data_IF_056721227148
#
_entry.id   IF_056721227148
#
_cell.length_a   1.000
_cell.length_b   1.000
_cell.length_c   1.000
_cell.angle_alpha   90.00
_cell.angle_beta   90.00
_cell.angle_gamma   90.00
#
_symmetry.space_group_name_H-M   'P 1'
#
loop_
_entity.id
_entity.type
_entity.pdbx_description
1 polymer ?
#
# COMPACT_ATOMS: atom_id res chain seq x y z
N UNK A 1 -45.47 32.75 38.49
CA UNK A 1 -44.63 32.74 37.33
C UNK A 1 -45.86 33.27 36.37
N UNK A 2 -45.53 33.98 35.90
CA UNK A 2 -46.21 34.35 35.04
C UNK A 2 -46.17 33.75 33.38
N UNK A 3 -47.02 33.66 32.76
CA UNK A 3 -46.86 33.05 31.27
C UNK A 3 -46.03 33.67 30.18
N UNK A 4 -45.73 34.57 30.53
CA UNK A 4 -44.39 35.09 29.70
C UNK A 4 -42.85 34.69 30.72
N UNK A 5 -42.73 34.58 31.42
CA UNK A 5 -41.72 34.00 32.45
C UNK A 5 -41.71 32.36 31.75
N UNK A 6 -42.64 31.52 31.60
CA UNK A 6 -42.75 30.28 31.01
C UNK A 6 -42.25 30.55 29.87
N UNK A 7 -42.63 31.18 28.92
CA UNK A 7 -42.42 31.33 27.67
C UNK A 7 -40.93 31.73 27.25
N UNK A 8 -40.46 32.97 28.12
CA UNK A 8 -38.63 33.07 28.14
C UNK A 8 -37.70 32.16 28.41
N UNK A 9 -38.40 31.13 29.16
CA UNK A 9 -37.33 30.29 29.71
C UNK A 9 -37.32 29.19 28.98
N UNK A 10 -38.00 28.77 28.24
CA UNK A 10 -38.20 27.63 26.35
C UNK A 10 -37.23 28.16 26.03
N UNK A 11 -37.55 29.32 25.13
CA UNK A 11 -37.09 29.97 24.55
C UNK A 11 -35.62 30.06 24.78
N UNK A 12 -34.86 30.53 26.05
CA UNK A 12 -33.46 30.03 26.67
C UNK A 12 -33.14 28.70 26.73
N UNK A 13 -33.83 27.53 27.21
CA UNK A 13 -33.40 26.22 26.57
C UNK A 13 -32.92 25.80 25.19
N UNK A 14 -34.30 26.07 24.31
CA UNK A 14 -34.26 26.11 23.44
C UNK A 14 -33.28 26.66 22.17
N UNK A 15 -32.44 27.69 23.01
CA UNK A 15 -31.40 28.59 22.07
C UNK A 15 -30.15 27.80 22.75
N UNK A 16 -30.07 27.27 24.31
CA UNK A 16 -28.98 26.90 24.55
C UNK A 16 -28.60 25.07 24.13
N UNK A 17 -30.25 24.74 23.79
CA UNK A 17 -29.83 23.19 22.82
C UNK A 17 -29.55 23.32 21.53
N UNK A 18 -29.54 24.17 20.97
CA UNK A 18 -29.57 24.58 19.50
C UNK A 18 -27.75 24.50 19.12
N UNK A 19 -27.52 25.85 20.48
CA UNK A 19 -25.81 25.62 20.16
C UNK A 19 -25.10 24.52 20.63
N UNK A 20 -25.59 23.83 21.64
CA UNK A 20 -25.24 22.50 22.02
C UNK A 20 -25.01 21.38 20.74
N UNK A 21 -26.35 21.53 20.04
CA UNK A 21 -26.66 20.18 18.77
C UNK A 21 -25.65 20.91 17.73
N UNK A 22 -25.80 21.75 17.49
CA UNK A 22 -24.72 22.77 16.76
C UNK A 22 -23.27 22.26 17.15
N UNK A 23 -22.88 22.42 18.10
CA UNK A 23 -20.74 21.86 18.81
C UNK A 23 -21.05 20.77 18.50
N UNK A 24 -22.42 19.61 18.72
CA UNK A 24 -22.25 18.34 18.82
C UNK A 24 -21.75 17.25 17.25
N UNK A 25 -22.47 18.27 16.44
CA UNK A 25 -22.52 17.92 14.97
C UNK A 25 -21.31 17.92 14.41
N UNK A 26 -20.79 19.42 14.21
CA UNK A 26 -18.99 19.68 14.59
C UNK A 26 -18.26 18.90 14.38
N UNK A 27 -18.05 18.95 15.73
CA UNK A 27 -17.34 17.37 16.68
C UNK A 27 -17.39 15.65 15.83
N UNK A 28 -18.81 15.21 15.81
CA UNK A 28 -18.25 14.38 15.52
C UNK A 28 -18.16 14.42 13.84
N UNK A 29 -18.33 15.47 13.16
CA UNK A 29 -17.91 15.71 11.92
C UNK A 29 -16.19 15.62 11.57
N UNK A 30 -15.56 16.43 12.60
CA UNK A 30 -14.37 16.11 12.72
C UNK A 30 -13.73 14.92 13.28
N UNK A 31 -14.50 14.22 14.20
CA UNK A 31 -13.88 12.98 14.65
C UNK A 31 -13.93 11.99 13.54
N UNK A 32 -14.84 11.99 12.36
CA UNK A 32 -14.58 10.76 11.10
C UNK A 32 -13.88 11.11 10.36
N UNK A 33 -13.96 12.51 9.80
CA UNK A 33 -12.31 13.38 9.13
C UNK A 33 -11.03 12.71 9.58
N UNK A 34 -10.96 13.05 11.29
CA UNK A 34 -9.67 12.15 11.40
C UNK A 34 -10.03 10.59 11.75
N UNK A 35 -10.90 9.64 11.98
CA UNK A 35 -10.60 8.39 12.00
C UNK A 35 -10.42 8.01 10.82
N UNK A 36 -11.13 8.37 9.50
CA UNK A 36 -10.69 8.09 8.18
C UNK A 36 -9.32 8.34 7.74
N UNK A 37 -9.04 9.54 7.94
CA UNK A 37 -7.60 9.97 8.23
C UNK A 37 -6.59 8.65 8.44
N UNK A 38 -6.71 8.58 9.72
CA UNK A 38 -6.19 7.78 10.57
C UNK A 38 -6.07 6.02 10.21
N UNK A 39 -7.37 5.74 9.26
CA UNK A 39 -7.51 4.48 8.75
C UNK A 39 -6.61 4.47 7.63
N UNK A 40 -7.05 5.72 6.83
CA UNK A 40 -6.31 5.78 5.57
C UNK A 40 -4.02 5.85 5.59
N UNK A 41 -3.91 5.95 6.67
CA UNK A 41 -2.39 6.53 7.34
C UNK A 41 -2.23 4.47 7.54
N UNK A 42 -2.92 4.67 8.30
CA UNK A 42 -3.13 2.52 8.65
C UNK A 42 -3.17 1.88 7.38
N UNK A 43 -3.87 1.87 6.51
CA UNK A 43 -3.59 1.01 5.26
C UNK A 43 -2.51 0.82 4.56
N UNK A 44 -1.89 2.59 4.25
CA UNK A 44 -0.55 2.79 3.29
C UNK A 44 0.36 2.31 4.34
N UNK A 45 0.54 2.41 5.55
CA UNK A 45 1.84 1.56 6.22
C UNK A 45 1.67 0.02 6.32
N UNK A 46 0.66 -0.65 6.11
CA UNK A 46 0.15 -2.14 6.13
C UNK A 46 0.47 -2.35 4.44
N UNK A 47 0.72 -1.61 3.63
CA UNK A 47 0.62 -1.89 2.39
C UNK A 47 2.63 -1.67 1.84
N UNK A 48 2.91 -0.56 2.49
CA UNK A 48 5.00 -0.65 2.64
C UNK A 48 5.48 -1.55 3.24
N UNK A 49 4.57 -2.10 4.50
CA UNK A 49 5.57 -3.15 5.09
C UNK A 49 5.34 -4.21 4.37
N UNK A 50 4.22 -4.61 3.51
CA UNK A 50 3.42 -6.15 2.96
C UNK A 50 4.96 -5.67 1.66
N UNK A 51 4.88 -4.69 1.37
CA UNK A 51 5.57 -4.55 0.09
C UNK A 51 7.20 -4.66 0.68
N UNK A 52 7.45 -4.36 1.58
CA UNK A 52 9.06 -4.66 2.40
C UNK A 52 8.98 -6.12 2.41
N UNK A 53 8.43 -6.65 2.92
CA UNK A 53 8.55 -8.32 3.01
C UNK A 53 8.40 -9.02 1.82
N UNK A 54 7.47 -8.77 0.77
CA UNK A 54 8.57 -9.03 -0.76
C UNK A 54 9.25 -8.84 -1.30
N UNK A 55 9.93 -7.56 -1.00
CA UNK A 55 11.74 -7.37 -1.17
C UNK A 55 12.20 -8.05 -0.57
N UNK A 56 12.00 -8.26 1.07
CA UNK A 56 12.85 -9.24 1.58
C UNK A 56 12.80 -10.72 0.84
N UNK A 57 11.96 -11.42 0.51
CA UNK A 57 12.08 -12.58 -0.15
C UNK A 57 12.66 -12.81 -1.96
N UNK A 58 12.17 -11.49 -2.35
CA UNK A 58 13.00 -11.18 -3.36
C UNK A 58 14.65 -11.44 -3.13
N UNK A 59 14.98 -10.91 -2.46
CA UNK A 59 16.15 -10.63 -2.01
C UNK A 59 17.12 -11.73 -1.75
N UNK A 60 16.06 -12.74 -0.95
CA UNK A 60 16.56 -13.80 -0.51
C UNK A 60 16.47 -15.05 -2.20
N UNK A 61 15.42 -14.75 -2.47
CA UNK A 61 15.57 -15.32 -3.72
C UNK A 61 17.05 -15.73 -4.64
N UNK A 62 17.49 -14.20 -4.63
CA UNK A 62 18.85 -13.39 -5.43
C UNK A 62 19.76 -14.37 -5.12
N UNK A 63 19.78 -14.21 -3.78
CA UNK A 63 20.94 -14.73 -2.41
C UNK A 63 21.48 -16.63 -2.81
N UNK A 64 19.74 -17.30 -2.82
CA UNK A 64 19.83 -18.81 -2.61
C UNK A 64 19.93 -19.31 -3.90
N UNK A 65 21.23 -19.27 -4.81
CA UNK A 65 21.65 -20.22 -5.58
C UNK A 65 20.55 -20.92 -6.92
N UNK A 66 19.47 -20.15 -6.88
CA UNK A 66 18.92 -20.87 -8.05
C UNK A 66 17.62 -19.95 -8.38
N UNK A 67 18.20 -18.85 -9.08
CA UNK A 67 17.17 -17.72 -9.96
C UNK A 67 16.68 -18.81 -11.17
N UNK A 68 15.65 -19.68 -10.64
CA UNK A 68 15.65 -19.92 -12.30
C UNK A 68 14.94 -19.18 -13.30
N UNK A 69 15.90 -19.34 -14.37
CA UNK A 69 15.99 -17.62 -15.52
C UNK A 69 14.16 -17.84 -15.52
N UNK A 70 13.50 -16.82 -15.73
CA UNK A 70 12.39 -16.35 -15.68
C UNK A 70 12.44 -16.58 -17.22
N UNK A 71 11.79 -17.47 -17.98
CA UNK A 71 11.47 -17.84 -19.24
C UNK A 71 10.78 -16.43 -20.15
N UNK A 72 11.68 -15.84 -21.36
CA UNK A 72 11.33 -15.15 -22.19
C UNK A 72 11.02 -13.85 -21.79
N UNK A 73 12.38 -13.19 -21.17
CA UNK A 73 13.17 -12.17 -22.51
C UNK A 73 12.08 -10.77 -22.18
N UNK A 74 11.33 -10.24 -22.29
CA UNK A 74 10.98 -8.71 -22.20
C UNK A 74 10.92 -7.75 -20.85
N UNK A 75 11.82 -6.79 -21.21
CA UNK A 75 11.79 -5.85 -19.86
C UNK A 75 10.48 -4.99 -20.26
N UNK A 76 9.72 -5.34 -19.17
CA UNK A 76 8.50 -4.48 -18.86
C UNK A 76 8.73 -3.21 -18.83
N UNK A 77 9.21 -2.15 -19.64
CA UNK A 77 9.18 -0.99 -19.75
C UNK A 77 7.50 -0.30 -20.45
N UNK A 78 6.73 -0.09 -18.64
CA UNK A 78 5.58 0.50 -18.90
C UNK A 78 4.86 0.63 -17.87
N UNK A 79 5.08 -0.53 -17.22
CA UNK A 79 3.66 -1.12 -16.36
C UNK A 79 3.00 -0.61 -15.14
N UNK A 80 4.36 0.73 -14.83
CA UNK A 80 4.24 0.83 -13.58
C UNK A 80 2.48 1.70 -13.39
N UNK A 81 2.21 2.25 -14.62
CA UNK A 81 0.74 3.24 -15.04
C UNK A 81 -0.03 2.29 -14.89
N UNK A 82 -0.17 0.98 -15.28
CA UNK A 82 -1.11 0.45 -15.82
C UNK A 82 -1.72 -0.36 -14.33
N UNK A 83 -0.64 -0.55 -13.15
CA UNK A 83 -1.16 -0.95 -12.19
C UNK A 83 -2.07 -0.07 -10.83
N UNK A 84 -1.33 1.00 -11.56
CA UNK A 84 -2.43 2.21 -10.89
C UNK A 84 -3.80 2.41 -11.03
N UNK A 85 -4.33 1.88 -12.64
CA UNK A 85 -5.58 2.17 -13.02
C UNK A 85 -6.62 0.85 -12.62
N UNK A 86 -6.01 -0.45 -12.02
CA UNK A 86 -6.43 -1.54 -11.76
C UNK A 86 -7.33 -1.26 -10.36
N UNK A 87 -7.95 -2.13 -9.97
CA UNK A 87 -8.51 -2.00 -8.28
C UNK A 87 -8.27 -2.84 -7.41
N UNK A 88 -7.46 -3.12 -6.50
CA UNK A 88 -7.08 -3.91 -5.42
C UNK A 88 -7.38 -5.43 -6.06
N UNK A 89 -8.45 -5.70 -5.76
CA UNK A 89 -9.21 -7.38 -6.40
C UNK A 89 -8.72 -7.58 -7.69
N UNK A 90 -8.64 -6.51 -8.58
CA UNK A 90 -8.72 -6.80 -9.86
C UNK A 90 -7.35 -7.33 -10.34
N UNK A 91 -5.97 -6.36 -9.88
CA UNK A 91 -4.93 -6.07 -9.84
C UNK A 91 -4.54 -7.71 -9.23
N UNK A 92 -5.42 -8.22 -8.17
CA UNK A 92 -4.59 -9.25 -7.38
C UNK A 92 -4.92 -10.43 -8.16
N UNK A 93 -6.34 -10.80 -8.88
CA UNK A 93 -6.63 -11.51 -10.18
C UNK A 93 -5.59 -11.51 -11.06
N UNK A 94 -5.33 -9.99 -11.72
CA UNK A 94 -4.06 -10.28 -12.57
C UNK A 94 -2.69 -10.46 -12.63
N UNK A 95 -2.65 -10.09 -11.14
CA UNK A 95 -1.34 -10.86 -10.83
C UNK A 95 -1.01 -11.84 -10.65
N UNK A 96 -1.84 -13.09 -10.34
CA UNK A 96 -2.29 -14.15 -10.35
C UNK A 96 -2.35 -15.12 -11.43
N UNK A 97 -2.90 -14.38 -12.89
CA UNK A 97 -2.52 -15.05 -13.75
C UNK A 97 -1.12 -14.07 -14.90
N UNK A 98 -0.44 -13.26 -14.12
CA UNK A 98 0.76 -12.77 -14.54
C UNK A 98 1.90 -13.43 -14.27
N UNK A 99 2.18 -14.70 -15.22
CA UNK A 99 2.89 -15.43 -14.71
C UNK A 99 4.44 -15.15 -14.61
N UNK A 100 4.93 -14.44 -14.55
CA UNK A 100 6.23 -13.66 -14.70
C UNK A 100 6.26 -13.05 -12.54
N UNK A 101 4.72 -12.83 -11.63
CA UNK A 101 5.06 -12.34 -10.65
C UNK A 101 4.72 -13.74 -9.71
N UNK A 102 5.44 -14.03 -8.56
CA UNK A 102 5.65 -14.41 -7.40
C UNK A 102 4.49 -13.49 -6.60
N UNK A 103 3.71 -14.67 -6.07
CA UNK A 103 2.83 -13.96 -4.99
C UNK A 103 2.58 -14.66 -4.17
N UNK A 104 2.08 -14.49 -2.77
CA UNK A 104 1.87 -14.35 -1.43
C UNK A 104 0.55 -14.12 -0.58
N UNK A 105 0.14 -14.12 0.01
CA UNK A 105 -1.29 -13.90 1.23
C UNK A 105 -0.85 -13.84 2.19
N UNK A 106 -1.05 -13.59 3.20
CA UNK A 106 -0.81 -13.50 4.28
C UNK A 106 -1.53 -12.49 5.58
N UNK A 107 -2.80 -13.29 6.06
CA UNK A 107 -3.89 -12.81 6.48
C UNK A 107 -4.74 -11.90 5.19
N UNK A 108 -4.59 -10.86 5.56
CA UNK A 108 -5.40 -9.33 5.29
C UNK A 108 -4.04 -9.00 4.06
N UNK A 109 -2.98 -8.87 4.06
CA UNK A 109 -1.88 -8.78 3.60
C UNK A 109 -1.62 -9.48 2.35
N UNK A 110 -2.11 -9.08 0.82
CA UNK A 110 -1.07 -9.23 -0.39
C UNK A 110 -0.04 -8.66 -0.88
N UNK A 111 0.80 -9.91 -1.20
CA UNK A 111 2.07 -9.44 -1.54
C UNK A 111 2.53 -10.29 -2.94
N UNK A 112 3.08 -9.18 -3.49
CA UNK A 112 4.15 -10.47 -5.11
C UNK A 112 5.37 -9.23 -4.55
N UNK A 113 5.96 -10.33 -5.64
CA UNK A 113 7.60 -9.59 -5.69
C UNK A 113 7.56 -10.63 -7.68
N UNK A 114 8.80 -9.73 -7.78
CA UNK A 114 9.36 -10.02 -9.56
C UNK A 114 11.04 -9.57 -9.43
N UNK A 115 11.40 -10.38 -10.04
CA UNK A 115 13.29 -10.40 -10.00
C UNK A 115 13.58 -10.47 -11.47
N UNK A 116 13.78 -9.48 -12.09
CA UNK A 116 14.34 -8.98 -13.57
C UNK A 116 15.77 -8.90 -13.43
N UNK A 117 16.68 -9.75 -14.25
CA UNK A 117 17.89 -9.56 -14.79
C UNK A 117 18.21 -8.53 -15.78
N UNK A 118 18.73 -7.13 -15.28
CA UNK A 118 18.84 -6.39 -15.77
C UNK A 118 20.97 -6.46 -16.68
N UNK A 119 21.43 -7.25 -16.17
CA UNK A 119 23.14 -7.76 -16.77
C UNK A 119 24.04 -7.63 -15.84
N UNK A 120 25.55 -7.52 -16.11
CA UNK A 120 26.34 -7.61 -15.82
C UNK A 120 27.10 -6.42 -15.73
N UNK A 121 27.78 -6.19 -14.01
CA UNK A 121 28.72 -5.24 -14.16
C UNK A 121 29.94 -5.63 -13.52
N UNK A 122 31.02 -4.69 -13.52
CA UNK A 122 32.26 -5.49 -12.48
C UNK A 122 32.31 -4.03 -11.46
N UNK A 123 32.23 -4.78 -10.29
CA UNK A 123 32.58 -4.01 -8.88
C UNK A 123 33.58 -4.60 -7.74
N UNK A 124 34.20 -3.90 -8.00
CA UNK A 124 35.85 -3.17 -7.42
C UNK A 124 36.65 -4.56 -7.99
N UNK A 125 36.59 -4.68 -8.95
CA UNK A 125 37.23 -5.96 -9.96
C UNK A 125 36.73 -7.25 -10.20
N UNK A 126 35.05 -7.76 -9.37
CA UNK A 126 34.89 -8.82 -9.67
C UNK A 126 33.44 -8.43 -10.06
N UNK A 127 33.05 -10.08 -11.19
CA UNK A 127 32.08 -9.79 -11.77
C UNK A 127 30.51 -9.35 -10.83
N UNK A 128 29.59 -8.92 -11.33
CA UNK A 128 28.45 -8.83 -10.41
C UNK A 128 27.37 -8.43 -11.64
N UNK A 129 26.17 -9.64 -11.16
CA UNK A 129 24.77 -9.94 -11.83
C UNK A 129 24.01 -8.83 -11.21
N UNK A 130 23.23 -7.88 -11.90
CA UNK A 130 22.39 -6.98 -11.89
C UNK A 130 21.12 -7.69 -11.86
N UNK A 131 20.33 -7.13 -10.77
CA UNK A 131 18.96 -7.15 -11.02
C UNK A 131 18.21 -6.68 -10.60
N UNK A 132 16.89 -6.16 -10.61
CA UNK A 132 16.15 -4.98 -10.60
C UNK A 132 14.77 -6.46 -9.89
N UNK A 133 14.44 -5.67 -8.68
CA UNK A 133 13.48 -6.28 -7.54
C UNK A 133 12.26 -5.36 -7.87
N UNK A 134 11.14 -5.70 -8.02
CA UNK A 134 10.00 -5.35 -7.70
C UNK A 134 9.58 -5.93 -6.65
N UNK A 135 8.53 -5.16 -5.90
CA UNK A 135 8.24 -5.72 -4.91
C UNK A 135 6.43 -4.80 -4.65
N UNK A 136 5.29 -5.13 -4.66
CA UNK A 136 4.21 -4.97 -4.37
C UNK A 136 3.52 -5.60 -3.15
N UNK A 137 2.97 -4.32 -2.46
CA UNK A 137 2.02 -4.84 -1.45
C UNK A 137 0.98 -4.17 -1.27
N UNK A 138 -0.49 -4.63 -0.88
CA UNK A 138 -1.77 -4.79 -1.16
C UNK A 138 -2.10 -4.68 0.10
N UNK A 139 -2.72 -4.01 0.76
CA UNK A 139 -3.51 -3.83 1.99
C UNK A 139 -4.63 -3.15 1.97
N UNK A 140 -5.91 -3.90 2.07
CA UNK A 140 -7.64 -3.02 1.53
C UNK A 140 -7.57 -2.34 0.05
N UNK A 141 -7.68 -0.96 -0.12
CA UNK A 141 -7.47 -0.32 -0.69
C UNK A 141 -5.97 0.12 -1.08
N UNK A 142 -5.31 0.32 -0.53
CA UNK A 142 -4.03 0.99 -0.67
C UNK A 142 -2.83 -0.21 -1.04
N UNK A 143 -2.27 0.70 -1.96
CA UNK A 143 -1.02 0.02 -2.50
C UNK A 143 0.10 0.71 -2.25
N UNK A 144 1.32 -0.59 -2.52
CA UNK A 144 2.64 -0.01 -2.16
C UNK A 144 3.42 -0.63 -3.53
N UNK A 145 4.28 -0.11 -3.96
CA UNK A 145 5.34 -0.82 -5.47
C UNK A 145 6.80 0.04 -4.64
N UNK A 146 7.47 -0.86 -4.52
CA UNK A 146 8.61 -0.56 -4.30
C UNK A 146 9.74 -1.60 -5.20
N UNK A 147 11.02 -0.71 -6.09
CA UNK A 147 11.72 -1.04 -6.78
C UNK A 147 13.04 -1.16 -6.45
N UNK A 148 13.72 -2.01 -6.50
CA UNK A 148 15.42 -1.77 -6.12
C UNK A 148 16.18 -2.73 -7.46
N UNK A 149 17.09 -1.50 -7.27
CA UNK A 149 18.65 -2.70 -7.95
C UNK A 149 19.56 -2.80 -6.85
N UNK A 150 19.93 -4.62 -7.63
CA UNK A 150 20.47 -4.98 -6.66
C UNK A 150 21.49 -5.68 -7.20
N UNK A 151 22.81 -5.75 -6.88
CA UNK A 151 24.06 -6.19 -7.61
C UNK A 151 24.50 -7.42 -6.22
N UNK A 152 24.72 -8.94 -7.41
CA UNK A 152 25.12 -9.76 -6.96
C UNK A 152 26.35 -10.49 -7.25
N UNK A 153 27.58 -10.35 -6.37
CA UNK A 153 28.61 -10.73 -6.54
C UNK A 153 29.09 -11.92 -7.30
N UNK A 154 29.24 -12.46 -8.44
CA UNK A 154 30.05 -13.93 -8.72
C UNK A 154 31.66 -13.78 -8.09
N UNK A 155 31.31 -14.85 -6.57
CA UNK A 155 32.40 -15.50 -6.25
C UNK A 155 33.46 -16.02 -7.10
#
# INVERSE_FOLDING_TARGET
>A
MTPRERGAALLMTLMMLLMLGAGGSVAMHSALLQQRAATNLQLQRLSLLAAEQALMLAKRQVHSDAPEPMADGQPATGLSAQLASLDATDLWAWLQDAGDWQSRVEGTQRMAWRIIPEGEAMIGGAGADIYRLQALGISGNSRSLLEVQHARIRQ
#
